data_IF_597204976318
#
_entry.id   IF_597204976318
#
_cell.length_a   1.000
_cell.length_b   1.000
_cell.length_c   1.000
_cell.angle_alpha   90.00
_cell.angle_beta   90.00
_cell.angle_gamma   90.00
#
_symmetry.space_group_name_H-M   'P 1'
#
loop_
_entity.id
_entity.type
_entity.pdbx_description
1 polymer ?
#
# COMPACT_ATOMS: atom_id res chain seq x y z
N UNK A 1 -8.43 -22.50 10.52
CA UNK A 1 -7.82 -21.48 9.16
C UNK A 1 -6.71 -21.00 9.75
N UNK A 2 -6.00 -20.63 8.63
CA UNK A 2 -4.86 -19.34 8.77
C UNK A 2 -4.80 -18.26 9.47
N UNK A 3 -4.08 -17.65 9.72
CA UNK A 3 -4.45 -16.24 10.53
C UNK A 3 -3.84 -15.52 9.34
N UNK A 4 -4.67 -14.41 9.99
CA UNK A 4 -4.97 -12.85 9.17
C UNK A 4 -3.91 -12.55 8.46
N UNK A 5 -2.11 -12.75 9.10
CA UNK A 5 -1.47 -12.10 8.32
C UNK A 5 -0.52 -13.45 7.44
N UNK A 6 -0.85 -14.70 7.63
CA UNK A 6 -0.49 -15.77 6.71
C UNK A 6 -1.52 -15.87 5.66
N UNK A 7 -2.61 -15.05 5.66
CA UNK A 7 -3.63 -15.10 4.60
C UNK A 7 -3.20 -13.94 3.32
N UNK A 8 -2.75 -12.80 4.08
CA UNK A 8 -2.19 -11.38 3.55
C UNK A 8 -0.59 -12.35 2.58
N UNK A 9 0.15 -12.20 3.43
CA UNK A 9 1.42 -13.01 3.02
C UNK A 9 0.80 -14.20 1.71
N UNK A 10 -0.01 -14.84 2.23
CA UNK A 10 -0.51 -15.75 0.80
C UNK A 10 -0.54 -15.63 -0.53
N UNK A 11 -1.66 -14.27 0.02
CA UNK A 11 -2.18 -13.17 -1.22
C UNK A 11 -1.03 -12.25 -2.27
N UNK A 12 0.15 -12.35 -1.68
CA UNK A 12 1.19 -11.91 -2.17
C UNK A 12 2.34 -12.84 -2.86
N UNK A 13 1.81 -13.86 -2.02
CA UNK A 13 2.71 -14.67 -2.85
C UNK A 13 1.57 -15.68 -3.96
N UNK A 14 0.81 -15.91 -4.25
CA UNK A 14 -0.29 -15.79 -5.27
C UNK A 14 -0.11 -15.27 -6.87
N UNK A 15 0.07 -13.69 -6.25
CA UNK A 15 -0.20 -12.81 -7.13
C UNK A 15 1.16 -12.85 -7.54
N UNK A 16 2.45 -13.16 -7.34
CA UNK A 16 3.77 -13.07 -8.19
C UNK A 16 3.72 -14.48 -8.75
N UNK A 17 3.15 -15.14 -8.13
CA UNK A 17 3.08 -16.91 -9.25
C UNK A 17 2.14 -17.12 -9.91
N UNK A 18 1.22 -16.27 -9.68
CA UNK A 18 0.71 -15.84 -11.26
C UNK A 18 0.91 -15.60 -12.71
N UNK A 19 1.50 -16.73 -13.67
CA UNK A 19 1.87 -16.42 -14.92
C UNK A 19 1.21 -16.63 -15.74
N UNK A 20 1.45 -15.80 -16.79
CA UNK A 20 2.31 -14.39 -17.18
C UNK A 20 1.67 -13.35 -16.17
N UNK A 21 2.30 -12.74 -15.43
CA UNK A 21 2.08 -11.30 -15.11
C UNK A 21 2.34 -10.32 -16.02
N UNK A 22 1.13 -9.26 -16.10
CA UNK A 22 1.32 -8.18 -17.32
C UNK A 22 2.82 -7.26 -17.06
N UNK A 23 3.94 -7.17 -17.63
CA UNK A 23 4.54 -5.72 -17.32
C UNK A 23 5.40 -5.87 -15.77
N UNK A 24 5.49 -7.20 -15.66
CA UNK A 24 6.20 -7.37 -13.83
C UNK A 24 7.25 -8.85 -14.32
N UNK A 25 7.98 -8.76 -13.13
CA UNK A 25 8.43 -9.83 -13.13
C UNK A 25 7.41 -10.95 -12.41
N UNK A 26 8.10 -12.52 -13.62
CA UNK A 26 6.89 -13.64 -13.07
C UNK A 26 8.00 -14.99 -13.20
N UNK A 27 8.11 -15.91 -12.77
CA UNK A 27 8.65 -16.92 -13.32
C UNK A 27 9.44 -17.10 -14.29
N UNK A 28 9.02 -16.49 -15.69
CA UNK A 28 9.42 -16.56 -16.49
C UNK A 28 10.48 -15.52 -17.49
N UNK A 29 9.86 -14.42 -16.72
CA UNK A 29 10.58 -12.95 -16.82
C UNK A 29 11.46 -12.77 -15.89
N UNK A 30 12.45 -12.54 -15.42
CA UNK A 30 13.89 -11.74 -14.65
C UNK A 30 13.94 -10.32 -15.21
N UNK A 31 14.24 -9.55 -14.50
CA UNK A 31 14.92 -8.29 -14.99
C UNK A 31 16.54 -8.04 -14.45
N UNK A 32 17.46 -7.69 -14.48
CA UNK A 32 18.59 -7.76 -14.24
C UNK A 32 18.71 -7.68 -12.61
N UNK A 33 18.29 -6.79 -12.07
CA UNK A 33 18.06 -6.39 -10.72
C UNK A 33 17.21 -6.50 -9.87
N UNK A 34 15.98 -7.35 -10.53
CA UNK A 34 14.85 -7.69 -9.84
C UNK A 34 14.48 -9.40 -10.50
N UNK A 35 14.52 -9.84 -9.50
CA UNK A 35 14.18 -11.85 -9.77
C UNK A 35 12.22 -12.20 -8.93
N UNK A 36 12.12 -12.98 -9.38
CA UNK A 36 10.84 -13.99 -8.99
C UNK A 36 11.56 -14.35 -7.13
N UNK A 37 12.72 -14.98 -6.97
CA UNK A 37 13.62 -14.72 -5.80
C UNK A 37 12.66 -13.73 -4.56
N UNK A 38 13.01 -12.79 -4.98
CA UNK A 38 12.96 -11.44 -4.68
C UNK A 38 11.98 -11.36 -4.17
N UNK A 39 10.63 -11.58 -5.43
CA UNK A 39 9.29 -11.10 -5.00
C UNK A 39 9.21 -12.03 -3.63
N UNK A 40 9.18 -13.46 -4.11
CA UNK A 40 8.92 -13.90 -2.68
C UNK A 40 9.54 -14.24 -1.53
N UNK A 41 10.78 -13.62 -1.53
CA UNK A 41 11.47 -13.29 0.14
C UNK A 41 10.64 -11.97 0.57
N UNK A 42 10.35 -11.08 -0.61
CA UNK A 42 9.38 -9.56 -0.13
C UNK A 42 8.36 -10.04 0.04
N UNK A 43 7.07 -10.55 0.07
CA UNK A 43 6.06 -11.51 0.29
C UNK A 43 6.17 -12.14 1.68
N UNK A 44 7.58 -13.10 2.19
CA UNK A 44 7.37 -13.42 3.50
C UNK A 44 7.74 -12.40 4.28
N UNK A 45 8.62 -11.30 3.88
CA UNK A 45 8.68 -9.96 4.86
C UNK A 45 7.92 -9.18 5.29
N UNK A 46 6.75 -8.65 4.37
CA UNK A 46 5.35 -8.05 4.83
C UNK A 46 4.79 -8.35 5.87
N UNK A 47 5.00 -10.20 7.02
CA UNK A 47 4.39 -10.49 7.38
C UNK A 47 4.35 -9.48 8.62
N UNK A 48 5.12 -8.80 9.54
CA UNK A 48 5.05 -8.28 10.66
C UNK A 48 4.34 -6.86 10.54
N UNK A 49 4.29 -6.49 9.14
CA UNK A 49 3.16 -5.28 8.96
C UNK A 49 1.90 -5.87 8.49
N UNK A 50 1.41 -6.52 8.26
CA UNK A 50 0.22 -7.45 8.08
C UNK A 50 -0.21 -8.00 9.53
N UNK A 51 0.68 -8.47 10.47
CA UNK A 51 0.39 -8.80 11.80
C UNK A 51 -0.10 -7.52 12.70
N UNK A 52 0.95 -6.26 12.63
CA UNK A 52 -0.06 -5.08 13.31
C UNK A 52 -0.88 -4.63 12.64
N UNK A 53 -1.48 -4.46 11.08
CA UNK A 53 -2.58 -4.28 10.56
C UNK A 53 -3.71 -4.87 11.30
N UNK A 54 -3.72 -6.06 11.60
CA UNK A 54 -4.57 -6.74 11.75
C UNK A 54 -4.60 -6.89 13.70
N UNK A 55 -3.42 -6.38 14.53
CA UNK A 55 -3.60 -6.38 15.61
C UNK A 55 -4.14 -4.62 15.77
N UNK A 56 -4.55 -4.04 15.05
CA UNK A 56 -5.01 -2.40 15.27
C UNK A 56 -4.04 -1.42 15.60
N UNK A 57 -2.72 -1.39 14.85
CA UNK A 57 -1.79 -0.69 15.11
C UNK A 57 -2.14 0.56 13.80
N UNK A 58 -1.62 1.65 14.18
CA UNK A 58 -2.40 2.55 13.20
C UNK A 58 -2.17 1.90 11.28
N UNK A 59 -2.17 2.31 10.34
CA UNK A 59 -2.96 1.81 9.35
C UNK A 59 -1.54 2.33 8.82
N UNK A 60 -0.74 3.37 8.23
CA UNK A 60 0.10 3.65 7.54
C UNK A 60 1.21 3.39 8.80
N UNK A 61 1.79 3.16 10.15
CA UNK A 61 2.81 2.53 10.32
C UNK A 61 3.07 0.96 10.00
N UNK A 62 1.63 0.10 9.96
CA UNK A 62 1.75 -0.92 9.87
C UNK A 62 2.10 -1.26 8.15
N UNK A 63 1.63 -0.52 7.41
CA UNK A 63 2.15 -0.30 6.07
C UNK A 63 3.42 -0.39 6.10
N UNK A 64 4.42 1.15 6.62
CA UNK A 64 5.57 1.09 6.55
C UNK A 64 6.40 -0.01 6.66
N UNK A 65 5.85 -0.47 7.90
CA UNK A 65 6.79 -1.96 8.19
C UNK A 65 6.67 -3.36 7.25
N UNK A 66 5.32 -3.76 6.82
CA UNK A 66 5.48 -4.24 6.08
C UNK A 66 6.23 -3.99 4.79
N UNK A 67 6.57 -2.28 4.37
CA UNK A 67 7.57 -2.20 3.67
C UNK A 67 8.52 -2.42 4.07
N UNK A 68 9.28 -2.12 4.47
CA UNK A 68 10.51 -2.25 5.44
C UNK A 68 11.03 -3.61 5.62
N UNK A 69 9.96 -4.65 6.07
CA UNK A 69 10.32 -5.87 5.89
C UNK A 69 10.41 -6.46 3.98
N UNK A 70 9.78 -6.17 3.40
CA UNK A 70 9.76 -6.40 1.81
C UNK A 70 10.73 -6.01 1.32
N UNK A 71 11.53 -5.10 1.84
CA UNK A 71 12.75 -3.86 1.19
C UNK A 71 14.24 -5.20 2.06
N UNK A 72 13.84 -5.91 3.01
CA UNK A 72 15.04 -6.97 3.66
C UNK A 72 15.79 -7.86 3.09
N UNK A 73 15.38 -7.87 1.64
CA UNK A 73 15.84 -8.63 0.29
C UNK A 73 16.59 -7.40 -0.68
N UNK A 74 17.86 -8.36 -1.23
CA UNK A 74 18.74 -7.61 -2.61
C UNK A 74 17.85 -6.90 -3.73
N UNK A 75 16.69 -6.44 -3.58
CA UNK A 75 16.18 -6.28 -4.96
C UNK A 75 15.32 -4.58 -4.44
N UNK A 76 15.10 -4.65 -3.73
CA UNK A 76 14.40 -3.36 -3.04
C UNK A 76 12.87 -3.65 -3.12
N UNK A 77 12.35 -2.80 -4.18
CA UNK A 77 10.61 -2.29 -4.38
C UNK A 77 10.50 -4.26 -5.27
N UNK A 78 9.58 -4.79 -4.31
CA UNK A 78 8.85 -6.17 -5.43
C UNK A 78 7.36 -6.16 -5.30
N UNK A 79 6.48 -5.45 -4.22
CA UNK A 79 4.95 -5.55 -4.31
C UNK A 79 4.82 -4.55 -3.90
N UNK A 80 5.29 -3.27 -3.81
CA UNK A 80 4.33 -1.96 -2.97
C UNK A 80 2.80 -1.54 -2.99
N UNK A 81 2.68 -1.63 -4.65
CA UNK A 81 0.94 -1.33 -4.80
C UNK A 81 0.01 -2.60 -4.19
N UNK A 82 0.49 -4.04 -4.37
CA UNK A 82 -0.30 -5.32 -3.63
C UNK A 82 0.03 -4.66 -2.13
N UNK A 83 0.90 -4.84 -1.30
CA UNK A 83 1.26 -4.24 0.78
C UNK A 83 0.29 -3.19 0.33
N UNK A 84 0.02 -2.21 -0.59
CA UNK A 84 -0.67 -1.05 -0.23
C UNK A 84 -2.44 -1.64 -0.16
N UNK A 85 -2.93 -2.26 -1.15
CA UNK A 85 -4.42 -3.11 -1.27
C UNK A 85 -4.27 -3.80 0.12
N UNK A 86 -2.94 -4.92 0.28
CA UNK A 86 -3.85 -5.76 0.99
C UNK A 86 -3.40 -5.09 2.71
N UNK A 87 -2.76 -4.30 3.31
CA UNK A 87 -3.05 -3.64 4.52
C UNK A 87 -4.10 -3.32 5.03
N UNK A 88 -4.97 -2.57 4.43
CA UNK A 88 -5.86 -1.70 4.88
C UNK A 88 -6.92 -3.58 5.17
N UNK A 89 -7.07 -4.69 4.46
CA UNK A 89 -7.61 -5.75 3.99
C UNK A 89 -7.09 -6.70 5.52
N UNK A 90 -6.11 -6.72 5.62
CA UNK A 90 -5.60 -7.51 7.35
C UNK A 90 -5.73 -6.60 8.40
N UNK A 91 -5.59 -5.13 8.47
CA UNK A 91 -6.55 -4.74 9.73
C UNK A 91 -7.70 -4.30 9.62
N UNK A 92 -9.01 -4.79 8.60
CA UNK A 92 -10.28 -5.02 8.32
C UNK A 92 -10.54 -6.63 8.73
N UNK A 93 -9.45 -7.56 8.63
CA UNK A 93 -9.98 -9.04 9.39
C UNK A 93 -9.60 -9.12 10.69
N UNK A 94 -8.71 -8.43 10.94
CA UNK A 94 -8.03 -8.59 12.81
C UNK A 94 -9.42 -7.95 13.38
N UNK A 95 -10.60 -6.87 13.01
CA UNK A 95 -11.35 -6.46 13.46
C UNK A 95 -12.68 -6.83 13.95
N UNK A 96 -12.95 -7.21 14.94
CA UNK A 96 -14.06 -8.20 15.19
C UNK A 96 -15.33 -7.14 15.09
N UNK A 97 -15.26 -6.10 14.75
CA UNK A 97 -17.02 -4.71 14.56
C UNK A 97 -16.85 -4.68 13.45
N UNK A 98 -15.59 -4.85 12.37
CA UNK A 98 -15.78 -4.79 10.95
C UNK A 98 -15.84 -6.19 10.18
N UNK A 99 -16.78 -5.96 9.15
CA UNK A 99 -16.63 -7.30 8.48
C UNK A 99 -15.89 -7.23 7.10
N UNK A 100 -15.15 -8.10 6.40
CA UNK A 100 -14.38 -8.06 5.54
C UNK A 100 -15.04 -8.02 4.03
N UNK A 101 -15.60 -6.66 3.72
CA UNK A 101 -16.10 -6.54 2.58
C UNK A 101 -15.73 -4.53 2.47
N UNK A 102 -16.17 -4.26 1.39
CA UNK A 102 -15.73 -2.55 0.84
C UNK A 102 -16.05 -2.14 2.11
N UNK A 103 -17.39 -1.96 2.80
CA UNK A 103 -17.68 -1.13 4.34
C UNK A 103 -16.78 -1.16 4.90
N UNK A 104 -16.17 -2.38 5.78
CA UNK A 104 -14.76 -2.43 6.65
C UNK A 104 -14.22 -1.88 6.26
N UNK A 105 -13.47 -2.45 5.31
CA UNK A 105 -12.57 -1.69 4.43
C UNK A 105 -11.99 -0.21 4.52
N UNK A 106 -13.28 0.13 3.78
CA UNK A 106 -13.33 1.95 4.05
C UNK A 106 -13.75 2.52 5.46
N UNK A 107 -14.34 1.61 6.60
CA UNK A 107 -14.02 2.34 7.84
C UNK A 107 -12.73 2.38 8.51
N UNK A 108 -11.28 1.49 7.79
CA UNK A 108 -10.44 1.53 8.13
C UNK A 108 -9.82 2.81 7.88
N UNK A 109 -9.48 2.89 6.49
CA UNK A 109 -9.61 3.98 5.52
C UNK A 109 -9.60 4.96 5.82
N UNK A 110 -11.27 5.48 6.44
CA UNK A 110 -11.50 6.62 6.95
C UNK A 110 -11.20 7.13 8.08
N UNK A 111 -10.87 5.61 8.97
CA UNK A 111 -10.36 6.19 10.04
C UNK A 111 -8.56 6.74 10.40
N UNK A 112 -8.17 6.41 9.32
CA UNK A 112 -6.87 7.39 9.17
C UNK A 112 -6.78 8.61 9.38
N UNK A 113 -5.65 8.59 10.04
CA UNK A 113 -5.21 10.33 10.33
C UNK A 113 -4.22 10.67 9.94
N UNK A 114 -3.31 11.96 9.88
CA UNK A 114 -2.42 12.92 9.43
C UNK A 114 -0.94 11.65 9.75
N UNK A 115 -0.90 11.22 11.17
CA UNK A 115 0.37 10.63 11.35
C UNK A 115 0.15 9.28 10.51
N UNK A 116 -0.56 8.96 9.90
CA UNK A 116 -0.87 7.29 9.01
C UNK A 116 -0.05 8.24 7.75
N UNK A 117 -0.84 8.91 7.35
CA UNK A 117 -0.45 9.75 5.91
C UNK A 117 1.59 10.01 5.82
N UNK A 118 1.35 10.52 6.95
CA UNK A 118 3.16 10.76 7.45
C UNK A 118 4.08 9.29 7.17
N UNK A 119 3.64 8.41 7.88
CA UNK A 119 4.03 7.02 7.72
C UNK A 119 3.79 6.50 6.80
N UNK A 120 2.80 6.41 5.79
CA UNK A 120 2.95 6.06 4.22
C UNK A 120 4.08 6.81 3.50
N UNK A 121 4.10 8.17 3.60
CA UNK A 121 4.97 8.75 3.06
C UNK A 121 6.60 8.18 3.41
N UNK A 122 7.32 8.25 4.30
CA UNK A 122 8.08 7.44 5.15
C UNK A 122 8.85 5.97 4.45
N UNK A 123 7.33 5.37 3.73
CA UNK A 123 7.02 4.15 3.35
C UNK A 123 7.98 4.34 2.24
N UNK A 124 8.29 5.55 1.49
CA UNK A 124 9.00 5.78 0.53
C UNK A 124 10.10 5.91 0.51
N UNK A 125 10.57 6.33 1.62
CA UNK A 125 12.34 6.51 2.47
C UNK A 125 12.97 5.05 1.98
N UNK A 126 11.96 3.78 2.19
CA UNK A 126 12.58 2.26 1.87
C UNK A 126 13.18 1.28 0.61
N UNK A 127 12.05 2.25 -0.64
CA UNK A 127 12.13 1.63 -1.77
C UNK A 127 12.05 2.64 -2.32
N UNK A 128 12.59 2.05 -3.93
CA UNK A 128 12.26 3.44 -4.56
C UNK A 128 10.71 2.55 -5.67
N UNK A 129 10.21 3.30 -5.82
CA UNK A 129 8.84 3.00 -6.73
C UNK A 129 8.63 4.06 -7.58
N UNK A 130 8.14 3.07 -8.82
CA UNK A 130 8.15 3.71 -10.75
C UNK A 130 6.75 4.45 -10.35
N UNK A 131 6.73 5.69 -9.67
CA UNK A 131 5.43 6.70 -10.04
C UNK A 131 6.40 7.94 -11.21
N UNK A 132 4.73 8.51 -11.60
CA UNK A 132 4.80 9.35 -12.53
C UNK A 132 5.04 10.90 -11.97
N UNK A 133 5.65 11.86 -12.83
CA UNK A 133 5.76 12.95 -12.55
C UNK A 133 4.27 13.60 -11.83
N UNK A 134 3.94 14.16 -10.59
CA UNK A 134 2.89 14.66 -10.29
C UNK A 134 2.77 16.16 -10.91
N UNK A 135 1.67 16.53 -10.86
CA UNK A 135 1.06 17.60 -11.35
C UNK A 135 1.70 18.75 -10.96
N UNK A 136 2.17 19.51 -11.30
CA UNK A 136 2.70 21.05 -10.63
C UNK A 136 1.92 21.63 -9.06
N UNK A 137 0.38 21.23 -9.10
CA UNK A 137 -0.05 22.07 -8.02
C UNK A 137 0.29 20.52 -6.86
N UNK A 138 0.82 19.40 -7.20
CA UNK A 138 0.81 18.48 -6.18
C UNK A 138 2.36 18.23 -5.81
N UNK A 139 3.31 19.05 -6.80
CA UNK A 139 4.70 19.09 -6.29
C UNK A 139 5.43 18.63 -4.79
N UNK A 140 4.91 19.53 -4.28
CA UNK A 140 4.89 19.66 -2.64
C UNK A 140 4.83 18.76 -1.96
N UNK A 141 3.62 17.29 -2.59
CA UNK A 141 3.30 16.35 -2.15
C UNK A 141 3.76 14.89 -2.77
N UNK A 142 4.57 15.37 -3.76
CA UNK A 142 5.40 14.19 -4.30
C UNK A 142 5.83 12.82 -3.47
N UNK A 143 5.44 11.73 -3.41
CA UNK A 143 5.42 10.89 -2.69
C UNK A 143 6.98 10.38 -2.64
N UNK A 144 7.72 10.60 -3.76
CA UNK A 144 9.02 10.60 -3.85
C UNK A 144 10.27 11.35 -3.13
N UNK A 145 9.45 12.67 -2.36
CA UNK A 145 9.70 12.78 -1.30
C UNK A 145 10.10 12.50 0.16
N UNK A 146 8.92 11.84 -0.04
CA UNK A 146 8.85 10.74 1.43
C UNK A 146 9.09 11.55 2.61
N UNK A 147 10.28 10.87 3.35
CA UNK A 147 9.79 11.60 5.23
C UNK A 147 9.47 13.73 4.52
N UNK A 148 10.73 13.89 3.52
CA UNK A 148 10.54 15.33 3.57
C UNK A 148 9.22 16.00 3.06
N UNK A 149 8.04 15.63 2.80
CA UNK A 149 7.10 15.83 2.72
C UNK A 149 6.09 16.51 4.18
N UNK A 150 6.83 15.45 5.20
CA UNK A 150 6.07 15.59 6.43
C UNK A 150 5.40 17.02 6.95
N UNK A 151 6.43 18.26 6.94
CA UNK A 151 5.81 19.31 7.10
C UNK A 151 4.60 20.07 6.58
N UNK A 152 4.55 19.69 5.15
CA UNK A 152 3.17 20.74 4.30
C UNK A 152 2.34 18.87 4.51
N UNK A 153 2.27 17.83 4.55
CA UNK A 153 1.19 17.22 4.96
C UNK A 153 0.77 17.50 6.62
N UNK A 154 1.51 17.88 7.36
CA UNK A 154 1.08 18.10 8.78
C UNK A 154 0.23 19.55 8.80
N UNK A 155 0.72 20.45 7.78
CA UNK A 155 0.25 22.16 7.73
C UNK A 155 -1.27 21.55 7.09
N UNK A 156 -1.49 20.96 5.96
CA UNK A 156 -2.79 20.63 5.56
C UNK A 156 -3.88 19.75 6.23
N UNK A 157 -3.25 19.15 6.82
CA UNK A 157 -3.95 18.14 7.66
C UNK A 157 -4.12 17.08 6.99
N UNK A 158 -3.83 16.70 6.13
CA UNK A 158 -4.22 15.43 5.23
C UNK A 158 -4.31 13.72 5.76
N UNK A 159 -5.29 13.38 5.84
CA UNK A 159 -5.06 12.23 5.84
C UNK A 159 -4.82 11.00 4.67
N UNK A 160 -5.02 10.03 5.02
CA UNK A 160 -4.76 8.92 3.92
C UNK A 160 -5.71 8.92 2.46
N UNK A 161 -7.09 8.91 3.18
CA UNK A 161 -8.42 9.00 2.45
C UNK A 161 -8.20 10.26 1.63
N UNK A 162 -8.30 11.55 2.63
CA UNK A 162 -7.72 13.12 1.51
C UNK A 162 -6.78 12.64 0.91
N UNK A 163 -5.71 12.12 0.70
CA UNK A 163 -4.97 12.08 -0.18
C UNK A 163 -5.13 11.27 -1.60
N UNK A 164 -5.21 10.29 -1.50
CA UNK A 164 -5.84 9.33 -2.48
C UNK A 164 -7.09 10.15 -3.19
N UNK A 165 -8.24 10.26 -2.37
CA UNK A 165 -9.14 11.30 -3.25
C UNK A 165 -8.60 12.69 -4.14
N UNK A 166 -8.01 13.03 -3.87
CA UNK A 166 -6.88 14.49 -4.60
C UNK A 166 -6.24 13.73 -5.35
N UNK A 167 -5.42 12.50 -5.24
CA UNK A 167 -4.75 12.19 -6.64
C UNK A 167 -5.82 10.91 -7.64
N UNK A 168 -7.23 11.38 -6.93
CA UNK A 168 -7.62 9.88 -8.06
C UNK A 168 -7.45 10.66 -9.71
N UNK A 169 -7.07 11.94 -10.35
CA UNK A 169 -7.32 12.29 -11.75
C UNK A 169 -5.74 12.10 -12.48
N UNK A 170 -4.85 11.69 -11.30
CA UNK A 170 -3.45 11.83 -12.11
C UNK A 170 -2.53 10.56 -11.58
N UNK A 171 -2.87 9.84 -10.78
CA UNK A 171 -2.21 8.73 -9.86
C UNK A 171 -3.15 7.26 -10.04
N UNK A 172 -2.44 6.63 -11.04
CA UNK A 172 -3.17 4.75 -11.63
C UNK A 172 -3.76 4.66 -10.05
N UNK A 173 -2.65 4.49 -9.41
CA UNK A 173 -2.22 4.00 -7.74
C UNK A 173 -3.80 4.29 -6.94
N UNK A 174 -3.71 5.74 -6.91
CA UNK A 174 -5.06 6.32 -6.22
C UNK A 174 -6.25 6.01 -7.06
N UNK A 175 -6.62 5.73 -8.17
CA UNK A 175 -7.51 5.32 -8.72
C UNK A 175 -7.92 3.77 -8.57
N UNK A 176 -6.84 3.17 -8.29
CA UNK A 176 -7.01 1.44 -8.37
C UNK A 176 -7.84 1.41 -6.78
N UNK A 177 -6.65 1.97 -5.89
CA UNK A 177 -6.93 2.12 -4.73
C UNK A 177 -8.88 2.46 -4.32
N UNK A 178 -9.10 4.20 -4.58
CA UNK A 178 -10.43 4.31 -4.96
C UNK A 178 -11.55 3.33 -5.73
N UNK A 179 -11.07 2.85 -6.46
CA UNK A 179 -12.07 2.13 -6.93
C UNK A 179 -12.04 0.69 -6.17
N UNK A 180 -11.42 0.17 -5.53
CA UNK A 180 -11.10 -0.92 -5.18
C UNK A 180 -11.89 -0.59 -3.79
N UNK A 181 -11.85 0.15 -2.69
CA UNK A 181 -12.22 0.30 -1.62
C UNK A 181 -13.32 1.66 -1.23
N UNK A 182 -13.23 3.00 -1.85
CA UNK A 182 -14.24 3.88 -2.06
C UNK A 182 -15.34 3.84 -2.53
N UNK A 183 -15.81 3.65 -3.48
CA UNK A 183 -16.69 3.80 -4.41
C UNK A 183 -17.91 4.41 -3.63
N UNK A 184 -17.79 5.70 -3.88
CA UNK A 184 -19.07 6.86 -4.08
C UNK A 184 -18.95 8.31 -4.59
N UNK A 185 -19.86 8.86 -5.26
CA UNK A 185 -20.98 8.84 -5.92
C UNK A 185 -20.45 8.55 -7.48
N UNK A 186 -20.90 8.00 -8.40
CA UNK A 186 -21.07 8.45 -10.05
C UNK A 186 -22.26 9.05 -10.31
N UNK A 187 -21.85 10.84 -10.21
CA UNK A 187 -22.64 11.62 -10.58
C UNK A 187 -23.11 11.03 -12.10
N UNK A 188 -24.76 10.89 -11.87
CA UNK A 188 -25.46 10.80 -13.22
C UNK A 188 -25.00 12.13 -13.89
N UNK A 189 -24.49 12.24 -15.18
CA UNK A 189 -24.94 13.52 -16.01
C UNK A 189 -25.81 12.96 -16.83
#
# INVERSE_FOLDING_TARGET
MRSVPANAELALLLEVASTPTPGNVDRHHDHPDLTFEQFLAGAVGTRDGFKRAADGAPLGAAFERAIIGMSDQRGGNTQFGAVLAVTPLAAAAGRADLDLDRSGVRSVINGTTVDDTVAFYRAFDHVEVAVGAPPESLDDLDVRRGSQATPVIREEGLTLAALFAASTETDALAREWDQRFSAGVRGRS
#
